data_IF_362670410119
#
_entry.id   IF_362670410119
#
_cell.length_a   1.000
_cell.length_b   1.000
_cell.length_c   1.000
_cell.angle_alpha   90.00
_cell.angle_beta   90.00
_cell.angle_gamma   90.00
#
_symmetry.space_group_name_H-M   'P 1'
#
loop_
_entity.id
_entity.type
_entity.pdbx_description
1 polymer ?
#
# COMPACT_ATOMS: atom_id res chain seq x y z
N UNK A 1 -20.39 -36.54 -6.55
CA UNK A 1 -20.85 -35.32 -6.03
C UNK A 1 -19.79 -34.29 -5.13
N UNK A 2 -18.94 -33.95 -6.09
CA UNK A 2 -18.19 -33.36 -5.45
C UNK A 2 -18.16 -31.76 -4.83
N UNK A 3 -18.10 -31.72 -3.14
CA UNK A 3 -18.26 -30.54 -2.65
C UNK A 3 -17.02 -30.15 -2.63
N UNK A 4 -16.22 -29.12 -3.37
CA UNK A 4 -15.09 -28.47 -3.09
C UNK A 4 -16.05 -27.09 -2.24
N UNK A 5 -14.97 -27.16 -1.07
CA UNK A 5 -14.92 -26.02 0.07
C UNK A 5 -13.77 -25.01 -0.93
N UNK A 6 -14.25 -24.34 -1.33
CA UNK A 6 -13.43 -23.01 -1.43
C UNK A 6 -13.52 -22.26 0.26
N UNK A 7 -12.39 -22.84 1.03
CA UNK A 7 -11.76 -22.03 1.85
C UNK A 7 -11.79 -20.49 1.88
N UNK A 8 -11.70 -19.45 1.15
CA UNK A 8 -11.14 -18.57 0.92
C UNK A 8 -10.95 -17.76 2.41
N UNK A 9 -9.69 -17.97 2.59
CA UNK A 9 -9.13 -17.25 3.48
C UNK A 9 -9.07 -15.34 3.38
N UNK A 10 -9.86 -14.89 3.66
CA UNK A 10 -10.68 -13.19 3.67
C UNK A 10 -9.04 -12.21 3.64
N UNK A 11 -7.80 -12.85 3.40
CA UNK A 11 -6.55 -12.37 3.60
C UNK A 11 -6.25 -11.12 2.66
N UNK A 12 -6.95 -10.26 2.26
CA UNK A 12 -6.29 -9.28 1.58
C UNK A 12 -5.16 -9.31 2.62
N UNK A 13 -3.96 -8.49 2.32
CA UNK A 13 -2.79 -7.44 3.12
C UNK A 13 -3.97 -6.55 3.58
N UNK A 14 -3.72 -6.51 5.01
CA UNK A 14 -3.96 -5.66 5.85
C UNK A 14 -3.33 -4.65 6.98
N UNK A 15 -2.49 -3.75 6.82
CA UNK A 15 -1.80 -2.72 7.91
C UNK A 15 -2.64 -2.45 9.08
N UNK A 16 -1.76 -2.71 10.22
CA UNK A 16 -2.41 -2.07 11.36
C UNK A 16 -1.22 -1.75 12.24
N UNK A 17 -0.93 -0.44 12.30
CA UNK A 17 -0.26 -0.15 13.45
C UNK A 17 -0.07 0.83 14.67
N UNK A 18 0.26 0.77 15.89
CA UNK A 18 0.20 1.81 16.59
C UNK A 18 1.96 2.79 16.86
N UNK A 19 2.01 3.33 17.00
CA UNK A 19 3.11 4.76 16.78
C UNK A 19 3.02 5.29 18.18
N UNK A 20 3.89 5.38 19.31
CA UNK A 20 4.22 6.17 20.21
C UNK A 20 5.15 7.61 20.50
N UNK A 21 4.83 8.42 20.71
CA UNK A 21 6.08 9.36 20.81
C UNK A 21 6.61 9.53 21.79
N UNK A 22 6.46 8.68 22.96
CA UNK A 22 7.21 9.36 23.77
C UNK A 22 7.88 8.63 25.20
N UNK A 23 7.28 7.07 24.41
CA UNK A 23 7.61 5.89 25.59
C UNK A 23 7.37 4.82 24.91
N UNK A 24 7.95 3.61 24.90
CA UNK A 24 7.28 2.09 24.35
C UNK A 24 6.09 1.57 25.11
N UNK A 25 5.39 1.62 23.99
CA UNK A 25 3.62 1.13 24.16
C UNK A 25 3.77 -0.07 25.46
N UNK A 26 3.77 0.17 26.29
CA UNK A 26 3.36 -0.46 27.33
C UNK A 26 2.39 -0.50 27.51
N UNK A 27 1.08 -1.29 28.44
CA UNK A 27 -0.01 -1.33 28.54
C UNK A 27 0.11 -0.80 29.98
N UNK A 28 1.30 -0.60 30.54
CA UNK A 28 1.53 -0.10 31.86
C UNK A 28 1.47 1.60 31.86
N UNK A 29 1.96 2.11 31.21
CA UNK A 29 2.17 3.69 31.02
C UNK A 29 1.79 4.18 30.67
N UNK A 30 0.67 3.81 29.67
CA UNK A 30 -0.01 5.00 29.01
C UNK A 30 -1.31 4.85 29.74
N UNK A 31 -2.55 6.32 29.08
CA UNK A 31 -3.55 6.06 29.00
C UNK A 31 -4.41 4.87 28.77
N UNK A 32 -5.48 4.61 29.65
CA UNK A 32 -6.60 3.79 29.10
C UNK A 32 -7.24 3.33 27.94
N UNK A 33 -6.84 4.35 27.33
CA UNK A 33 -7.44 4.51 26.00
C UNK A 33 -6.09 3.39 24.99
N UNK A 34 -4.85 3.74 25.48
CA UNK A 34 -4.05 2.87 24.67
C UNK A 34 -4.08 1.28 25.01
N UNK A 35 -4.94 0.70 26.11
CA UNK A 35 -4.72 -0.19 26.43
C UNK A 35 -5.81 -1.26 25.77
N UNK A 36 -6.84 -0.49 25.29
CA UNK A 36 -7.84 -1.49 24.39
C UNK A 36 -7.05 -1.59 23.12
N UNK A 37 -6.51 -0.01 22.90
CA UNK A 37 -5.92 -0.31 21.40
C UNK A 37 -4.73 -1.52 21.21
N UNK A 38 -3.82 -1.39 22.03
CA UNK A 38 -3.05 -2.50 22.10
C UNK A 38 -3.77 -3.87 22.62
N UNK A 39 -4.31 -3.93 23.64
CA UNK A 39 -5.15 -5.31 23.45
C UNK A 39 -5.77 -5.89 22.80
N UNK A 40 -6.21 -5.00 21.72
CA UNK A 40 -6.68 -5.04 20.76
C UNK A 40 -5.96 -5.93 19.66
N UNK A 41 -4.54 -5.37 19.63
CA UNK A 41 -3.52 -5.80 18.39
C UNK A 41 -3.69 -7.54 18.42
N UNK A 42 -3.54 -8.46 19.94
CA UNK A 42 -3.92 -9.49 19.67
C UNK A 42 -2.24 -10.12 19.77
N UNK A 43 -2.09 -11.56 19.61
CA UNK A 43 -1.06 -12.37 19.39
C UNK A 43 0.05 -12.22 18.10
N UNK A 44 -0.52 -11.35 17.77
CA UNK A 44 0.24 -10.51 16.49
C UNK A 44 1.55 -9.54 16.46
N UNK A 45 2.44 -9.58 17.89
CA UNK A 45 3.69 -8.86 17.99
C UNK A 45 4.36 -9.28 17.83
N UNK A 46 5.08 -8.17 16.36
CA UNK A 46 6.60 -8.35 16.27
C UNK A 46 7.31 -6.77 17.76
N UNK A 47 7.08 -6.78 19.16
CA UNK A 47 7.86 -6.24 20.00
C UNK A 47 8.83 -5.12 19.43
N UNK A 48 8.65 -4.37 18.97
CA UNK A 48 10.10 -3.18 18.45
C UNK A 48 10.55 -2.48 20.22
N UNK A 49 11.37 -2.49 20.20
CA UNK A 49 11.38 -2.14 21.78
C UNK A 49 11.47 -0.19 21.74
N UNK A 50 11.61 0.31 20.45
CA UNK A 50 11.58 1.41 20.00
C UNK A 50 10.16 1.99 19.54
N UNK A 51 9.24 2.52 20.28
CA UNK A 51 8.43 2.96 19.68
C UNK A 51 7.38 2.50 18.66
N UNK A 52 7.46 1.94 18.04
CA UNK A 52 6.23 1.05 17.05
C UNK A 52 5.81 -0.47 17.61
N UNK A 53 4.57 -0.53 17.67
CA UNK A 53 3.69 -1.47 18.09
C UNK A 53 2.89 -1.89 16.62
N UNK A 54 3.05 -3.13 16.27
CA UNK A 54 2.33 -3.71 15.35
C UNK A 54 1.74 -4.91 15.04
N UNK A 55 0.30 -4.86 15.08
CA UNK A 55 -0.43 -6.09 14.93
C UNK A 55 -0.83 -6.54 13.41
N UNK A 56 -0.82 -7.83 13.02
CA UNK A 56 -1.15 -8.28 11.67
C UNK A 56 -2.25 -9.08 11.59
N UNK A 57 -3.52 -8.49 10.87
CA UNK A 57 -4.22 -9.57 10.65
C UNK A 57 -3.76 -10.22 9.27
N UNK A 58 -3.43 -11.79 9.27
CA UNK A 58 -2.77 -12.62 9.17
C UNK A 58 -3.31 -12.98 7.70
N UNK A 59 -2.30 -12.00 6.52
CA UNK A 59 -1.93 -12.73 4.87
C UNK A 59 -0.60 -12.82 5.21
N UNK A 60 -0.17 -13.59 4.01
CA UNK A 60 1.48 -14.08 3.75
C UNK A 60 2.13 -13.00 3.20
N UNK A 61 1.12 -11.72 2.91
CA UNK A 61 2.13 -10.47 1.85
C UNK A 61 2.35 -9.57 2.75
N UNK A 62 1.48 -9.27 4.29
CA UNK A 62 2.00 -8.25 4.96
C UNK A 62 3.32 -8.85 5.72
N UNK A 63 4.28 -8.55 4.85
CA UNK A 63 5.87 -8.78 5.64
C UNK A 63 6.30 -7.77 6.32
N UNK A 64 6.18 -7.67 7.61
CA UNK A 64 6.94 -6.86 8.30
C UNK A 64 8.40 -7.88 7.89
N UNK A 65 9.24 -7.15 8.24
CA UNK A 65 10.93 -7.60 7.71
C UNK A 65 11.42 -7.30 8.84
N UNK A 66 11.26 -8.08 10.31
CA UNK A 66 11.96 -7.98 11.14
C UNK A 66 13.51 -8.59 10.69
N UNK A 67 14.67 -7.84 11.70
CA UNK A 67 16.03 -8.50 11.92
C UNK A 67 16.14 -9.67 11.31
N UNK A 68 16.98 -10.32 10.14
CA UNK A 68 17.50 -11.30 9.86
C UNK A 68 19.05 -11.52 10.29
N UNK A 69 19.22 -12.09 11.01
CA UNK A 69 20.76 -12.61 11.47
C UNK A 69 21.67 -13.13 10.78
N UNK A 70 22.30 -13.47 10.02
CA UNK A 70 23.01 -13.83 9.20
C UNK A 70 24.89 -12.68 8.54
N UNK A 71 25.59 -13.46 8.93
CA UNK A 71 27.10 -12.72 8.47
C UNK A 71 27.79 -13.26 7.05
N UNK A 72 27.62 -11.81 6.38
CA UNK A 72 28.18 -11.79 5.10
C UNK A 72 28.47 -9.91 4.92
N UNK A 73 29.12 -9.61 4.16
CA UNK A 73 28.93 -7.91 3.31
C UNK A 73 27.75 -7.38 3.10
N UNK A 74 27.34 -7.98 2.04
CA UNK A 74 25.99 -7.97 1.73
C UNK A 74 24.88 -8.25 2.90
N UNK A 75 25.11 -9.31 3.76
CA UNK A 75 24.25 -9.12 4.94
C UNK A 75 24.20 -8.41 5.86
N UNK A 76 25.53 -7.64 6.36
CA UNK A 76 25.71 -6.73 7.22
C UNK A 76 25.09 -4.96 6.65
N UNK A 77 25.52 -4.97 5.16
CA UNK A 77 24.52 -3.99 4.62
C UNK A 77 23.09 -3.87 4.92
N UNK A 78 22.47 -5.10 4.67
CA UNK A 78 20.65 -5.29 4.63
C UNK A 78 20.61 -5.32 6.30
N UNK A 79 21.25 -5.58 6.83
CA UNK A 79 21.33 -5.70 8.28
C UNK A 79 21.01 -4.32 9.40
N UNK A 80 21.93 -3.38 8.37
CA UNK A 80 22.33 -1.50 9.09
C UNK A 80 20.94 -1.08 8.61
N UNK A 81 20.43 -1.72 7.25
CA UNK A 81 19.14 -0.93 6.99
C UNK A 81 17.68 -1.53 7.43
N UNK A 82 17.78 -2.71 7.98
CA UNK A 82 16.41 -3.34 8.52
C UNK A 82 16.91 -2.63 9.79
N UNK A 83 17.74 -2.65 10.44
CA UNK A 83 18.01 -2.09 11.77
C UNK A 83 17.21 -0.25 11.86
N UNK A 84 17.93 0.17 10.85
CA UNK A 84 17.00 1.68 10.80
C UNK A 84 15.44 1.78 10.39
N UNK A 85 15.37 0.78 9.60
CA UNK A 85 14.25 0.96 8.81
C UNK A 85 13.25 0.43 9.44
N UNK A 86 11.94 0.48 9.36
CA UNK A 86 10.46 -0.53 9.65
C UNK A 86 9.75 -0.10 8.14
N UNK A 87 9.18 -1.48 7.79
CA UNK A 87 8.18 -1.33 6.62
C UNK A 87 7.06 -1.84 7.58
N UNK A 88 5.64 -1.39 6.96
CA UNK A 88 4.83 -2.00 5.93
C UNK A 88 4.31 -2.13 5.13
N UNK A 89 3.59 -2.85 4.48
CA UNK A 89 3.54 -3.02 2.88
C UNK A 89 1.90 -3.31 2.93
N UNK A 90 0.93 -3.04 2.12
CA UNK A 90 -0.40 -3.72 1.87
C UNK A 90 -0.30 -2.91 0.55
N UNK A 91 0.17 -3.96 -0.53
CA UNK A 91 0.19 -3.38 -2.18
C UNK A 91 1.06 -4.42 -2.98
N UNK A 92 1.24 -4.18 -4.30
CA UNK A 92 1.96 -4.75 -5.29
C UNK A 92 2.59 -3.71 -6.05
N UNK A 93 3.75 -4.16 -6.11
CA UNK A 93 4.87 -2.77 -7.26
C UNK A 93 5.53 -3.66 -8.43
N UNK A 94 4.90 -2.84 -9.23
CA UNK A 94 4.37 -3.61 -10.85
C UNK A 94 6.17 -3.57 -11.06
N UNK A 95 6.88 -2.20 -11.01
CA UNK A 95 7.93 -2.18 -11.64
C UNK A 95 8.89 -2.32 -10.61
N UNK A 96 8.92 -3.65 -10.01
CA UNK A 96 10.02 -4.10 -9.09
C UNK A 96 11.69 -5.04 -9.78
N UNK A 97 11.30 -5.50 -10.80
CA UNK A 97 12.61 -5.87 -11.37
C UNK A 97 12.92 -4.66 -11.91
N UNK A 98 12.62 -3.33 -12.42
CA UNK A 98 13.10 -2.35 -13.33
C UNK A 98 13.49 -1.70 -12.11
N UNK A 99 13.19 -1.66 -10.73
CA UNK A 99 14.05 -0.83 -9.42
C UNK A 99 14.69 -1.59 -8.98
N UNK A 100 14.98 -2.91 -9.28
CA UNK A 100 16.12 -4.00 -8.69
C UNK A 100 17.59 -3.33 -9.93
N UNK A 101 16.82 -3.31 -10.85
CA UNK A 101 18.13 -2.97 -11.94
C UNK A 101 18.59 -1.56 -11.49
N UNK A 102 17.93 -0.05 -11.30
CA UNK A 102 18.13 1.11 -10.56
C UNK A 102 19.21 0.69 -9.60
N UNK A 103 18.92 -0.16 -8.61
CA UNK A 103 19.86 -0.05 -7.64
C UNK A 103 20.78 -0.99 -7.52
N UNK A 104 20.81 -1.66 -8.32
CA UNK A 104 21.97 -2.65 -8.69
C UNK A 104 23.06 -1.20 -9.37
N UNK A 105 22.02 -0.85 -9.91
CA UNK A 105 23.23 0.41 -10.68
C UNK A 105 23.79 1.68 -9.54
N UNK A 106 23.21 1.49 -9.05
CA UNK A 106 23.37 2.17 -7.73
C UNK A 106 24.24 2.14 -6.94
N UNK A 107 25.05 0.70 -6.98
CA UNK A 107 25.77 -0.07 -6.19
C UNK A 107 25.25 -0.73 -5.16
N UNK A 108 23.88 -1.08 -5.09
CA UNK A 108 23.30 -2.11 -3.92
C UNK A 108 23.84 -3.64 -4.09
N UNK A 109 24.62 -3.81 -3.31
CA UNK A 109 25.42 -5.40 -2.89
C UNK A 109 24.89 -6.22 -2.77
N UNK A 110 23.68 -6.22 -2.99
CA UNK A 110 22.37 -7.56 -2.69
C UNK A 110 20.91 -7.22 -3.61
N UNK A 111 20.73 -8.08 -4.33
CA UNK A 111 19.84 -8.23 -4.96
C UNK A 111 18.09 -8.54 -4.09
N UNK A 112 17.62 -7.67 -3.93
CA UNK A 112 16.31 -7.18 -2.51
C UNK A 112 15.35 -8.46 -3.46
N UNK A 113 14.71 -9.53 -2.48
CA UNK A 113 13.70 -10.30 -3.54
C UNK A 113 12.17 -10.21 -3.07
N UNK A 114 11.73 -9.06 -2.30
CA UNK A 114 10.40 -8.90 -2.80
C UNK A 114 10.15 -7.47 -2.45
N UNK A 115 9.06 -7.32 -2.38
CA UNK A 115 8.56 -5.81 -3.09
C UNK A 115 8.84 -4.84 -1.91
N UNK A 116 8.69 -5.50 -0.37
CA UNK A 116 9.05 -4.44 0.67
C UNK A 116 10.19 -4.14 0.66
N UNK A 117 11.08 -5.26 0.36
CA UNK A 117 12.87 -4.97 0.01
C UNK A 117 12.88 -4.40 -0.95
N UNK A 118 12.78 -3.91 -1.66
CA UNK A 118 12.69 -3.48 -2.93
C UNK A 118 13.16 -1.61 -2.82
N UNK A 119 10.97 -1.23 -1.85
CA UNK A 119 10.90 -0.23 -1.47
C UNK A 119 11.91 0.02 -0.10
N UNK A 120 12.23 -0.47 0.77
CA UNK A 120 13.44 -0.62 1.88
C UNK A 120 14.44 0.38 0.80
N UNK A 121 15.18 -0.61 0.04
CA UNK A 121 16.43 -0.16 0.00
C UNK A 121 15.86 0.86 -1.40
N UNK A 122 15.11 1.05 -1.81
CA UNK A 122 14.90 2.47 -2.69
C UNK A 122 14.65 3.44 -1.62
N UNK A 123 14.10 3.78 -0.64
CA UNK A 123 13.95 4.42 0.50
C UNK A 123 15.82 4.59 0.83
N UNK A 124 16.18 3.82 1.42
CA UNK A 124 17.68 3.34 1.85
C UNK A 124 18.59 4.10 0.95
N UNK A 125 18.61 4.55 -0.28
CA UNK A 125 19.31 4.74 -1.21
C UNK A 125 19.02 6.42 -1.66
N UNK A 126 17.60 6.44 -1.53
CA UNK A 126 17.24 7.82 -2.51
C UNK A 126 16.09 8.81 -1.50
N UNK A 127 16.06 8.52 -0.30
CA UNK A 127 15.10 8.91 0.39
C UNK A 127 13.58 9.04 0.22
N UNK A 128 12.60 10.44 0.05
CA UNK A 128 11.66 9.90 -0.22
C UNK A 128 11.67 10.55 -1.60
N UNK A 129 12.61 10.68 -2.48
CA UNK A 129 12.84 10.98 -3.69
C UNK A 129 12.54 9.99 -4.46
N UNK A 130 13.18 8.28 -3.60
CA UNK A 130 12.24 7.17 -4.15
C UNK A 130 10.29 7.01 -4.59
N UNK A 131 10.06 7.83 -3.89
CA UNK A 131 8.80 7.38 -4.08
C UNK A 131 8.34 7.95 -5.46
N UNK A 132 8.61 8.84 -6.27
CA UNK A 132 8.10 8.79 -7.55
C UNK A 132 8.70 8.18 -8.56
N UNK A 133 9.46 7.19 -8.17
CA UNK A 133 9.64 6.04 -8.87
C UNK A 133 9.18 4.89 -8.78
N UNK A 134 7.87 4.42 -7.41
CA UNK A 134 7.34 3.08 -7.65
C UNK A 134 6.17 3.16 -8.18
N UNK A 135 6.18 2.68 -8.89
CA UNK A 135 4.59 1.84 -9.81
C UNK A 135 4.15 0.76 -9.43
N UNK A 136 3.05 1.60 -8.94
CA UNK A 136 2.21 0.27 -7.78
C UNK A 136 0.77 0.44 -7.34
N UNK A 137 0.29 -0.40 -6.94
CA UNK A 137 -1.06 -0.36 -5.65
C UNK A 137 -0.23 -0.34 -4.46
N UNK A 138 -0.46 0.76 -3.81
CA UNK A 138 0.52 0.53 -2.89
C UNK A 138 0.15 1.39 -1.18
N UNK A 139 -0.50 1.06 -0.06
CA UNK A 139 -0.13 1.77 1.39
C UNK A 139 1.14 1.22 2.03
N UNK A 140 1.61 2.39 2.12
CA UNK A 140 3.34 2.24 3.09
C UNK A 140 3.40 3.10 4.45
N UNK A 141 3.77 1.71 5.83
CA UNK A 141 3.88 2.66 6.48
C UNK A 141 5.29 2.45 6.92
N UNK A 142 6.74 3.57 6.63
CA UNK A 142 7.80 3.57 7.22
C UNK A 142 8.29 4.43 8.13
N UNK A 143 8.85 3.30 9.31
CA UNK A 143 9.45 4.16 10.20
C UNK A 143 10.98 4.14 10.24
N UNK A 144 11.31 5.29 10.63
CA UNK A 144 12.57 5.71 10.62
C UNK A 144 13.23 5.46 12.12
N UNK A 145 13.86 4.45 12.57
CA UNK A 145 13.60 3.99 14.23
C UNK A 145 15.03 5.55 14.20
N UNK A 146 16.33 6.17 13.74
CA UNK A 146 17.20 6.81 13.75
C UNK A 146 16.80 8.10 14.04
N UNK A 147 15.92 8.62 13.34
CA UNK A 147 15.03 9.95 13.36
C UNK A 147 13.76 10.00 14.17
N UNK A 148 13.39 9.00 14.40
CA UNK A 148 12.06 8.74 15.48
C UNK A 148 10.52 9.19 14.62
N UNK A 149 10.43 8.65 13.24
CA UNK A 149 9.83 9.37 12.44
C UNK A 149 8.91 8.18 11.48
N UNK A 150 7.66 8.46 11.76
CA UNK A 150 6.86 7.77 10.85
C UNK A 150 6.31 8.50 9.85
N UNK A 151 6.34 7.30 8.61
CA UNK A 151 6.10 8.08 7.27
C UNK A 151 4.86 7.14 6.63
N UNK A 152 3.40 7.69 6.51
CA UNK A 152 2.56 6.85 5.68
C UNK A 152 2.77 7.60 4.36
N UNK A 153 2.48 6.26 3.74
CA UNK A 153 2.53 6.87 2.31
C UNK A 153 1.40 5.85 1.75
N UNK A 154 0.21 6.80 0.30
CA UNK A 154 -0.59 6.04 -0.47
C UNK A 154 0.03 6.13 -1.61
N UNK A 155 -0.41 5.31 -2.38
CA UNK A 155 -0.11 5.28 -4.03
C UNK A 155 -1.02 6.38 -4.75
N UNK A 156 -0.02 6.77 -5.76
CA UNK A 156 -0.87 8.31 -6.54
C UNK A 156 -1.98 7.82 -6.99
N UNK A 157 -2.45 7.00 -7.69
CA UNK A 157 -4.21 6.71 -7.99
C UNK A 157 -5.09 6.41 -6.73
N UNK A 158 -4.73 6.05 -5.87
CA UNK A 158 -5.41 5.81 -4.26
C UNK A 158 -5.65 4.40 -4.63
N UNK A 159 -5.47 3.55 -5.64
CA UNK A 159 -5.66 1.86 -5.13
C UNK A 159 -5.71 1.37 -4.13
N UNK A 160 -5.20 1.66 -3.29
CA UNK A 160 -4.85 1.25 -2.09
C UNK A 160 -5.36 2.18 -0.85
N UNK A 161 -5.96 2.02 -0.09
CA UNK A 161 -6.34 2.48 1.10
C UNK A 161 -5.53 2.63 2.52
N UNK A 162 -5.61 3.86 2.89
CA UNK A 162 -4.59 4.13 4.12
C UNK A 162 -5.13 5.35 5.02
N UNK A 163 -5.56 4.96 6.56
CA UNK A 163 -6.07 5.73 6.84
C UNK A 163 -5.42 5.99 8.55
N UNK A 164 -5.35 6.80 9.19
CA UNK A 164 -5.04 6.93 10.53
C UNK A 164 -5.58 7.91 11.12
N UNK A 165 -5.41 8.02 12.63
CA UNK A 165 -5.88 8.71 13.77
C UNK A 165 -4.86 9.16 14.29
N UNK A 166 -4.80 10.24 15.07
CA UNK A 166 -3.91 11.06 16.02
C UNK A 166 -4.15 11.06 17.33
N UNK A 167 -3.63 11.00 18.66
CA UNK A 167 -3.93 11.31 19.82
C UNK A 167 -2.87 11.95 20.67
N UNK A 168 -2.96 12.40 21.84
CA UNK A 168 -1.63 13.09 22.36
C UNK A 168 -0.67 11.92 22.87
N UNK A 169 0.42 12.04 21.63
CA UNK A 169 1.67 11.01 21.81
C UNK A 169 1.31 9.87 21.19
N UNK A 170 0.11 9.82 20.25
CA UNK A 170 0.20 8.49 19.68
C UNK A 170 -0.74 8.34 18.35
N UNK A 171 -0.42 7.38 17.18
CA UNK A 171 -0.70 7.50 15.98
C UNK A 171 -1.17 5.90 15.73
N UNK A 172 -2.97 5.83 15.45
CA UNK A 172 -3.02 4.60 14.88
C UNK A 172 -3.71 4.91 13.41
N UNK A 173 -2.41 3.32 12.41
CA UNK A 173 -2.95 3.56 11.40
C UNK A 173 -3.31 2.44 10.76
N UNK A 174 -4.25 2.51 9.69
CA UNK A 174 -4.31 1.15 8.62
C UNK A 174 -4.70 1.21 7.57
N UNK A 175 -4.64 0.08 7.15
CA UNK A 175 -4.79 -0.13 4.96
C UNK A 175 -6.41 0.00 4.99
N UNK A 176 -7.30 -0.43 6.46
CA UNK A 176 -8.79 -0.60 5.76
C UNK A 176 -9.47 0.37 7.33
N UNK A 177 -10.24 0.88 6.81
CA UNK A 177 -11.43 1.37 7.70
C UNK A 177 -11.73 0.84 8.98
N UNK A 178 -12.36 -0.46 9.11
CA UNK A 178 -12.97 -1.24 9.90
C UNK A 178 -12.21 -1.80 11.05
N UNK A 179 -10.37 -2.53 10.44
CA UNK A 179 -9.67 -2.09 11.69
C UNK A 179 -9.74 -1.30 12.37
N UNK A 180 -9.31 0.07 11.91
CA UNK A 180 -8.87 1.08 12.32
C UNK A 180 -9.87 1.91 13.42
N UNK A 181 -11.28 1.00 13.02
CA UNK A 181 -12.38 2.20 13.61
C UNK A 181 -12.77 1.21 14.74
N UNK A 182 -12.43 -0.25 15.01
CA UNK A 182 -12.66 -0.92 15.64
C UNK A 182 -11.35 -0.90 17.05
N UNK A 183 -10.16 -0.06 16.88
CA UNK A 183 -9.28 0.19 18.00
C UNK A 183 -9.27 1.58 18.73
N UNK A 184 -10.61 3.01 18.12
CA UNK A 184 -11.52 3.97 18.66
C UNK A 184 -12.12 3.27 19.84
N UNK A 185 -11.95 4.27 20.60
CA UNK A 185 -12.67 3.93 22.11
C UNK A 185 -14.22 4.54 21.75
N UNK A 186 -14.26 5.47 21.07
CA UNK A 186 -15.64 6.22 20.67
C UNK A 186 -15.97 6.18 19.32
N UNK A 187 -16.66 5.53 18.40
CA UNK A 187 -17.07 6.04 17.26
C UNK A 187 -18.28 6.57 16.75
N UNK A 188 -17.85 8.21 16.07
CA UNK A 188 -18.57 9.35 15.93
C UNK A 188 -18.65 9.36 14.57
N UNK A 189 -20.23 9.60 14.18
CA UNK A 189 -20.36 9.82 12.75
C UNK A 189 -20.39 10.97 12.59
N UNK A 190 -18.97 11.35 11.35
CA UNK A 190 -18.97 12.89 10.68
C UNK A 190 -19.98 13.00 9.51
N UNK A 191 -21.12 13.73 10.16
CA UNK A 191 -22.36 13.95 9.63
C UNK A 191 -22.15 14.70 8.31
N UNK A 192 -21.18 16.17 8.14
CA UNK A 192 -20.90 16.48 7.03
C UNK A 192 -20.34 15.84 5.40
N UNK A 193 -19.45 15.02 6.16
CA UNK A 193 -18.96 13.74 5.34
C UNK A 193 -19.65 13.16 4.97
N UNK A 194 -20.94 12.49 5.70
CA UNK A 194 -21.83 11.91 4.99
C UNK A 194 -23.12 12.11 4.11
N UNK A 195 -23.10 13.62 4.64
CA UNK A 195 -23.75 14.60 3.51
C UNK A 195 -23.08 14.66 2.07
N UNK A 196 -21.99 14.87 2.31
CA UNK A 196 -21.21 15.00 0.84
C UNK A 196 -20.61 13.59 0.19
N UNK A 197 -20.81 12.50 0.77
CA UNK A 197 -20.72 11.12 0.30
C UNK A 197 -22.17 10.89 -0.47
N UNK A 198 -23.02 11.05 0.58
CA UNK A 198 -24.27 10.69 0.17
C UNK A 198 -24.72 11.94 -1.28
N UNK A 199 -24.44 12.91 -1.52
CA UNK A 199 -24.14 13.84 -2.95
C UNK A 199 -23.67 13.35 -4.10
N UNK A 200 -22.20 13.19 -3.57
CA UNK A 200 -21.31 12.86 -4.75
C UNK A 200 -20.50 11.06 -4.63
N UNK A 201 -21.45 10.53 -3.72
CA UNK A 201 -20.49 9.17 -4.04
C UNK A 201 -18.87 8.95 -3.24
N UNK A 202 -17.89 10.05 -3.16
CA UNK A 202 -16.86 10.17 -2.80
C UNK A 202 -16.47 11.65 -2.06
N UNK A 203 -16.00 11.48 -1.19
CA UNK A 203 -15.31 12.72 -0.26
C UNK A 203 -13.89 13.47 -1.28
N UNK A 204 -14.14 14.49 -1.18
CA UNK A 204 -13.39 15.55 -1.35
C UNK A 204 -11.99 15.99 -0.77
N UNK A 205 -12.01 15.63 0.68
CA UNK A 205 -11.26 15.83 1.62
C UNK A 205 -10.49 15.00 2.08
N UNK A 206 -9.37 15.15 3.24
CA UNK A 206 -9.38 13.73 4.13
C UNK A 206 -9.90 13.57 4.99
N UNK A 207 -11.07 13.63 5.08
CA UNK A 207 -11.63 13.07 6.16
C UNK A 207 -12.62 11.63 5.96
N UNK A 208 -13.00 11.15 6.62
CA UNK A 208 -13.74 9.71 6.23
C UNK A 208 -15.65 10.00 7.09
N UNK A 209 -16.24 9.07 6.65
CA UNK A 209 -17.40 8.88 7.66
C UNK A 209 -17.51 9.52 9.13
N UNK A 210 -16.06 9.13 9.96
CA UNK A 210 -15.66 9.36 11.42
C UNK A 210 -14.99 10.28 11.63
N UNK A 211 -15.70 11.12 12.78
CA UNK A 211 -15.06 11.99 13.39
C UNK A 211 -13.32 11.48 13.74
N UNK A 212 -12.72 12.44 13.30
CA UNK A 212 -11.02 12.39 14.19
C UNK A 212 -10.54 10.91 13.30
N UNK A 213 -10.87 10.15 12.13
CA UNK A 213 -10.10 9.55 11.17
C UNK A 213 -9.94 10.13 10.08
N UNK A 214 -8.88 10.37 9.50
CA UNK A 214 -8.42 10.90 8.16
C UNK A 214 -7.74 9.36 7.29
N UNK A 215 -8.00 10.14 5.82
CA UNK A 215 -7.07 9.06 4.88
C UNK A 215 -6.56 9.68 4.52
N UNK A 216 -4.80 9.15 4.32
CA UNK A 216 -4.03 9.91 3.24
C UNK A 216 -4.57 9.75 2.27
N UNK A 217 -3.97 10.88 1.26
CA UNK A 217 -4.36 11.02 -0.20
C UNK A 217 -3.89 10.67 -1.19
N UNK A 218 -4.80 10.42 -2.11
CA UNK A 218 -3.43 9.82 -3.17
C UNK A 218 -2.58 10.48 -3.39
N UNK A 219 -1.25 10.27 -3.81
CA UNK A 219 -0.28 10.53 -4.07
C UNK A 219 0.19 11.54 -2.70
N UNK A 220 0.27 11.32 -1.84
CA UNK A 220 0.60 12.04 -0.87
C UNK A 220 1.40 11.25 0.89
N UNK A 221 2.23 11.69 1.28
CA UNK A 221 2.54 11.32 2.48
C UNK A 221 1.79 12.03 3.84
N UNK A 222 2.14 11.34 4.72
CA UNK A 222 1.83 12.10 6.27
C UNK A 222 3.16 11.61 6.63
N UNK A 223 3.55 12.63 7.74
CA UNK A 223 5.30 12.75 7.93
C UNK A 223 4.80 12.86 9.25
N UNK A 224 5.27 11.99 10.50
CA UNK A 224 5.11 12.44 12.02
C UNK A 224 6.35 12.80 12.38
N UNK A 225 6.81 13.03 13.51
CA UNK A 225 7.74 13.01 14.45
C UNK A 225 7.40 14.24 15.80
N UNK A 226 7.63 13.09 16.68
CA UNK A 226 7.34 13.84 17.90
C UNK A 226 6.06 14.41 17.97
N UNK A 227 5.41 15.49 18.56
CA UNK A 227 4.12 15.98 17.96
C UNK A 227 3.85 17.09 16.59
N UNK A 228 4.89 17.32 15.96
CA UNK A 228 5.43 17.46 14.61
C UNK A 228 4.39 16.38 13.54
N UNK A 229 3.30 16.81 12.67
CA UNK A 229 2.65 16.25 11.56
C UNK A 229 3.01 17.12 10.50
N UNK A 230 3.56 16.54 9.12
CA UNK A 230 3.03 17.41 7.85
C UNK A 230 2.82 16.79 7.02
N UNK A 231 1.94 17.25 5.85
CA UNK A 231 1.51 16.33 4.71
C UNK A 231 1.63 17.31 3.76
N UNK A 232 2.26 16.26 2.68
CA UNK A 232 2.43 16.99 1.17
C UNK A 232 2.18 15.78 0.21
N UNK A 233 2.11 16.19 -1.05
CA UNK A 233 1.62 15.73 -2.34
C UNK A 233 3.40 14.95 -2.65
N UNK A 234 3.65 13.98 -2.71
CA UNK A 234 4.65 13.41 -3.56
C UNK A 234 4.53 13.14 -5.08
N UNK A 235 3.51 12.99 -5.39
CA UNK A 235 2.69 12.77 -6.87
C UNK A 235 1.26 13.59 -6.92
N UNK A 236 1.19 13.75 -8.17
CA UNK A 236 -0.03 14.25 -8.42
C UNK A 236 -0.44 14.18 -9.75
N UNK A 237 -1.80 14.54 -10.22
CA UNK A 237 -2.51 13.68 -11.72
C UNK A 237 -1.57 14.50 -12.56
N UNK A 238 -1.22 15.84 -12.50
CA UNK A 238 -0.33 17.12 -12.95
C UNK A 238 0.59 16.26 -13.94
N UNK A 239 1.54 15.39 -13.07
CA UNK A 239 2.59 14.88 -13.16
C UNK A 239 2.76 13.69 -14.25
N UNK A 240 1.31 12.93 -14.63
CA UNK A 240 1.42 12.34 -15.46
C UNK A 240 1.25 12.98 -17.05
N UNK A 241 0.59 14.02 -17.15
CA UNK A 241 0.42 15.10 -17.97
C UNK A 241 1.57 15.70 -19.11
N UNK A 242 1.90 14.59 -19.56
CA UNK A 242 3.27 15.33 -20.68
C UNK A 242 2.28 16.15 -21.62
N UNK A 243 2.67 17.30 -22.22
CA UNK A 243 2.41 17.50 -22.79
C UNK A 243 3.01 17.81 -24.48
N UNK A 244 4.52 17.41 -24.25
CA UNK A 244 5.08 16.95 -25.93
C UNK A 244 4.82 15.92 -26.34
N UNK A 245 4.30 14.96 -25.17
CA UNK A 245 3.37 13.76 -25.61
C UNK A 245 2.15 13.96 -26.41
N UNK A 246 1.30 14.86 -25.38
CA UNK A 246 -0.03 14.97 -25.92
C UNK A 246 0.30 15.87 -27.34
N UNK A 247 0.85 16.52 -27.77
CA UNK A 247 0.77 17.50 -28.84
C UNK A 247 1.48 16.78 -30.09
N UNK A 248 2.31 15.53 -30.30
CA UNK A 248 2.86 14.79 -30.76
C UNK A 248 1.71 13.56 -30.93
N UNK A 249 0.70 13.09 -30.14
CA UNK A 249 -0.31 12.19 -30.71
C UNK A 249 -1.24 13.05 -31.30
N UNK A 250 -1.77 14.29 -31.26
CA UNK A 250 -2.46 14.89 -31.49
C UNK A 250 -2.03 15.27 -33.21
N UNK A 251 -0.62 15.44 -33.60
CA UNK A 251 -0.37 15.30 -34.89
C UNK A 251 -0.13 13.51 -35.60
N UNK A 252 0.13 12.72 -34.83
CA UNK A 252 -0.06 11.20 -35.29
C UNK A 252 -0.87 11.03 -35.95
N UNK A 253 -0.29 9.79 -37.00
CA UNK A 253 -1.61 9.00 -37.50
C UNK A 253 -2.45 8.29 -36.77
N UNK A 254 -3.53 7.89 -36.74
CA UNK A 254 -4.29 7.16 -35.79
C UNK A 254 -3.91 5.65 -35.60
N UNK A 255 -3.15 5.16 -36.74
CA UNK A 255 -2.82 3.76 -36.62
C UNK A 255 -1.39 3.54 -35.60
N UNK A 256 -0.69 5.01 -35.32
CA UNK A 256 0.39 5.28 -34.49
C UNK A 256 -0.29 5.24 -32.81
N UNK A 257 -1.40 6.00 -33.02
CA UNK A 257 -2.24 5.97 -31.61
C UNK A 257 -2.33 4.68 -31.02
N UNK A 258 -3.32 3.80 -31.66
CA UNK A 258 -3.75 2.68 -31.48
C UNK A 258 -2.77 1.75 -31.63
N UNK A 259 -1.32 2.04 -31.54
CA UNK A 259 -0.30 1.13 -31.81
C UNK A 259 -0.13 1.11 -30.22
N UNK A 260 0.38 2.25 -29.43
CA UNK A 260 0.87 3.33 -28.64
C UNK A 260 -0.18 3.02 -27.39
N UNK A 261 -0.88 2.82 -27.65
CA UNK A 261 -2.36 2.36 -26.30
C UNK A 261 -2.27 1.08 -26.49
N UNK A 262 -2.06 0.60 -27.37
CA UNK A 262 -2.26 -1.36 -27.50
C UNK A 262 -0.58 -1.49 -26.66
N UNK A 263 0.30 -1.05 -26.91
CA UNK A 263 1.50 -1.06 -26.27
C UNK A 263 1.61 -1.14 -24.87
N UNK A 264 0.90 0.03 -24.49
CA UNK A 264 0.63 0.34 -22.86
C UNK A 264 -0.10 -0.21 -22.33
N UNK A 265 -1.03 -0.68 -23.15
CA UNK A 265 -1.94 -1.49 -22.28
C UNK A 265 -1.61 -3.15 -22.03
N UNK A 266 -0.67 -3.76 -22.66
CA UNK A 266 0.33 -4.70 -22.73
C UNK A 266 0.97 -4.79 -21.75
N UNK A 267 1.70 -3.57 -21.77
CA UNK A 267 2.72 -3.77 -20.67
C UNK A 267 1.82 -3.57 -19.34
N UNK A 268 1.09 -2.47 -19.15
CA UNK A 268 0.27 -2.58 -17.96
C UNK A 268 -0.75 -3.71 -17.11
N UNK A 269 -0.82 -4.67 -18.08
CA UNK A 269 -1.17 -5.92 -17.89
C UNK A 269 -0.51 -6.94 -17.47
N UNK A 270 1.16 -6.67 -18.13
CA UNK A 270 2.51 -8.07 -18.06
C UNK A 270 2.65 -7.70 -16.56
N UNK A 271 3.04 -5.96 -16.30
CA UNK A 271 3.31 -5.69 -15.31
C UNK A 271 2.52 -5.90 -13.48
N UNK A 272 1.42 -6.19 -14.19
CA UNK A 272 0.33 -6.74 -12.79
C UNK A 272 0.27 -7.96 -12.75
N UNK A 273 0.72 -8.49 -13.95
CA UNK A 273 0.93 -10.22 -13.96
C UNK A 273 2.32 -10.39 -12.98
N UNK A 274 3.38 -9.51 -12.99
CA UNK A 274 4.40 -10.12 -12.63
C UNK A 274 4.64 -10.34 -10.89
N UNK A 275 4.66 -11.58 -10.41
CA UNK A 275 4.53 -12.07 -9.41
C UNK A 275 3.56 -12.16 -8.60
N UNK A 276 2.43 -12.49 -9.09
CA UNK A 276 0.92 -13.43 -8.55
C UNK A 276 0.85 -14.57 -9.26
N UNK A 277 1.07 -15.64 -8.58
CA UNK A 277 0.67 -16.97 -9.19
C UNK A 277 -0.07 -17.65 -7.68
N UNK A 278 -1.05 -18.29 -7.60
CA UNK A 278 -2.22 -18.19 -9.19
C UNK A 278 -3.08 -16.84 -9.15
N UNK A 279 -3.29 -16.29 -10.49
CA UNK A 279 -3.85 -15.46 -11.09
C UNK A 279 -5.17 -15.84 -11.46
N UNK A 280 -6.37 -15.09 -11.93
CA UNK A 280 -7.58 -14.78 -12.71
C UNK A 280 -8.23 -13.69 -12.59
N UNK A 281 -9.45 -13.60 -13.87
CA UNK A 281 -9.69 -12.42 -13.92
C UNK A 281 -10.90 -12.35 -13.63
N UNK A 282 -11.51 -11.38 -13.62
CA UNK A 282 -13.07 -11.03 -13.50
C UNK A 282 -13.28 -10.62 -14.93
N UNK A 283 -14.26 -11.23 -15.45
CA UNK A 283 -14.70 -10.80 -16.99
C UNK A 283 -15.86 -10.71 -16.73
N UNK A 284 -16.68 -9.76 -16.85
CA UNK A 284 -17.76 -8.79 -17.30
C UNK A 284 -18.65 -9.62 -18.49
N UNK A 285 -17.95 -9.67 -19.19
CA UNK A 285 -18.27 -9.47 -20.89
C UNK A 285 -18.34 -8.04 -21.51
N UNK A 286 -18.07 -6.91 -20.47
CA UNK A 286 -17.62 -6.29 -20.96
C UNK A 286 -16.18 -5.40 -22.20
N UNK A 287 -16.22 -4.44 -22.58
CA UNK A 287 -14.88 -4.22 -23.66
C UNK A 287 -13.46 -3.85 -22.57
N UNK A 288 -13.77 -3.51 -21.35
CA UNK A 288 -12.35 -3.16 -20.48
C UNK A 288 -11.95 -4.47 -20.11
N UNK A 289 -13.04 -5.01 -19.18
CA UNK A 289 -12.56 -6.42 -18.63
C UNK A 289 -12.48 -7.29 -19.36
N UNK A 290 -13.16 -7.59 -20.78
CA UNK A 290 -12.79 -8.91 -21.57
C UNK A 290 -11.38 -8.44 -22.65
N UNK A 291 -11.10 -7.35 -22.35
CA UNK A 291 -9.47 -6.62 -22.80
C UNK A 291 -8.31 -6.96 -22.28
N UNK A 292 -8.47 -6.67 -20.80
CA UNK A 292 -7.99 -7.08 -19.71
C UNK A 292 -7.86 -8.73 -19.61
N UNK A 293 -8.58 -9.15 -19.79
CA UNK A 293 -8.99 -10.67 -19.81
C UNK A 293 -7.68 -11.10 -21.12
N UNK A 294 -8.24 -10.98 -22.31
CA UNK A 294 -7.48 -11.60 -23.57
C UNK A 294 -5.93 -11.16 -23.05
N UNK A 295 -5.83 -9.80 -23.23
CA UNK A 295 -4.21 -9.58 -23.41
C UNK A 295 -3.44 -10.51 -21.70
N UNK A 296 -4.26 -10.88 -20.81
CA UNK A 296 -3.54 -11.32 -19.47
C UNK A 296 -3.70 -13.53 -19.94
N UNK A 297 -4.49 -13.42 -20.85
CA UNK A 297 -4.62 -14.91 -20.78
C UNK A 297 -3.28 -15.16 -21.92
N UNK A 298 -2.41 -14.49 -22.99
CA UNK A 298 -1.61 -14.38 -23.89
C UNK A 298 -0.33 -14.56 -22.79
N UNK A 299 -0.38 -13.97 -21.77
CA UNK A 299 0.63 -14.35 -20.71
C UNK A 299 0.50 -15.64 -19.56
N UNK A 300 -0.07 -16.18 -19.25
CA UNK A 300 -0.77 -16.97 -18.34
C UNK A 300 -1.88 -18.39 -19.11
N UNK A 301 -0.68 -19.47 -19.01
CA UNK A 301 -1.30 -20.33 -19.64
C UNK A 301 -2.61 -21.05 -18.70
N UNK A 302 -3.56 -21.29 -19.40
CA UNK A 302 -4.90 -21.89 -18.16
C UNK A 302 -5.55 -20.42 -17.39
N UNK A 303 -5.72 -19.27 -17.60
CA UNK A 303 -5.93 -18.08 -16.82
C UNK A 303 -7.48 -18.21 -16.72
N UNK A 304 -8.04 -18.64 -15.56
CA UNK A 304 -9.50 -19.11 -15.26
C UNK A 304 -10.18 -17.23 -14.81
N UNK A 305 -11.31 -17.32 -15.95
CA UNK A 305 -11.89 -16.36 -15.59
C UNK A 305 -13.10 -16.21 -15.03
N UNK A 306 -13.57 -14.95 -14.30
CA UNK A 306 -14.52 -15.46 -13.23
C UNK A 306 -15.57 -14.21 -13.78
N UNK A 307 -17.06 -14.77 -14.21
CA UNK A 307 -18.14 -13.63 -14.19
C UNK A 307 -19.09 -14.10 -13.31
N UNK A 308 -20.07 -13.08 -12.91
CA UNK A 308 -21.17 -13.40 -11.68
C UNK A 308 -21.84 -12.47 -12.26
N UNK A 309 -23.51 -12.79 -12.86
CA UNK A 309 -24.75 -12.57 -13.28
C UNK A 309 -25.78 -13.08 -11.95
N UNK A 310 -27.18 -12.30 -12.48
CA UNK A 310 -27.98 -12.88 -11.98
C UNK A 310 -28.51 -14.09 -12.49
N UNK A 311 -29.05 -15.03 -11.58
CA UNK A 311 -29.35 -16.29 -12.96
C UNK A 311 -30.85 -15.17 -13.74
N UNK A 312 -30.96 -16.27 -14.46
CA UNK A 312 -31.86 -15.29 -15.61
C UNK A 312 -33.13 -16.43 -15.10
N UNK A 313 -34.11 -15.28 -14.80
CA UNK A 313 -35.66 -15.56 -14.03
C UNK A 313 -35.98 -16.89 -15.01
N UNK A 314 -36.34 -17.82 -14.28
CA UNK A 314 -36.84 -18.83 -15.53
C UNK A 314 -38.35 -18.79 -15.79
#
# INVERSE_FOLDING_TARGET
>A
MWRMRFQWSNGMARMLGLWCSKTPCSSENHDPHLGHMVAGLGRLRVPDPRNLTIGHAASEDTRLVPKVMGGGAGEAARSDIHERWCLLYDGALYNAEAMRGELRAAGLAFCPTTDAEVILQAFATWGEAALSRLQGAFALALYDRQDDTLILVRDPLGQKTLYYTTSPGHVVFASDLPSLIRRLHTVRVHSPAVLEWLLHRFLTSEDTLFEGVSAVRPGHLVKIRGEHMTQRAYMTPAHFVDADLYAHFLAAPEAVVVSEVRGALERSVQDCLAGATPVGTFCSGGVDSSLVTTLASQCVPNLEAFHISPADAA
#
